data_IF_851690750595
#
_entry.id   IF_851690750595
#
_cell.length_a   1.000
_cell.length_b   1.000
_cell.length_c   1.000
_cell.angle_alpha   90.00
_cell.angle_beta   90.00
_cell.angle_gamma   90.00
#
_symmetry.space_group_name_H-M   'P 1'
#
loop_
_entity.id
_entity.type
_entity.pdbx_description
1 polymer ?
#
# COMPACT_ATOMS: atom_id res chain seq x y z
N UNK A 1 11.17 21.50 32.78
CA UNK A 1 11.34 22.57 33.74
C UNK A 1 11.79 23.93 33.40
N UNK A 2 11.32 24.79 33.57
CA UNK A 2 11.75 25.99 32.88
C UNK A 2 13.27 26.88 33.41
N UNK A 3 13.71 27.24 32.61
CA UNK A 3 14.61 28.28 33.22
C UNK A 3 14.92 29.60 33.18
N UNK A 4 15.41 30.42 34.12
CA UNK A 4 15.51 31.63 33.89
C UNK A 4 16.61 32.98 33.29
N UNK A 5 16.57 33.67 33.08
CA UNK A 5 17.66 34.30 32.19
C UNK A 5 18.79 34.14 32.15
N UNK A 6 19.07 33.10 34.17
CA UNK A 6 20.40 33.02 34.01
C UNK A 6 20.44 31.23 34.20
N UNK A 7 19.75 30.33 33.77
CA UNK A 7 19.82 29.14 33.59
C UNK A 7 19.51 28.17 34.71
N UNK A 8 19.02 28.78 35.62
CA UNK A 8 18.57 28.25 37.40
C UNK A 8 17.18 27.72 36.47
N UNK A 9 17.12 26.21 37.18
CA UNK A 9 15.54 25.79 37.55
C UNK A 9 14.58 26.22 38.10
N UNK A 10 13.46 26.43 37.74
CA UNK A 10 12.38 26.87 38.41
C UNK A 10 11.21 26.55 38.33
N UNK A 11 10.89 26.18 39.58
CA UNK A 11 9.17 25.40 39.32
C UNK A 11 8.21 26.57 39.58
N UNK A 12 7.44 26.05 38.29
CA UNK A 12 5.83 27.04 37.86
C UNK A 12 5.38 26.30 37.91
N UNK A 13 4.12 26.79 38.40
CA UNK A 13 2.47 26.41 38.31
C UNK A 13 2.86 25.47 36.42
N UNK A 14 2.06 24.64 36.92
CA UNK A 14 2.02 23.59 35.04
C UNK A 14 0.73 23.95 34.36
N UNK A 15 -0.20 24.80 34.81
CA UNK A 15 -1.09 25.08 34.46
C UNK A 15 -1.60 26.61 33.37
N UNK A 16 -1.89 26.18 31.94
CA UNK A 16 -1.62 25.08 31.28
C UNK A 16 -0.79 24.37 31.03
N UNK A 17 -0.56 23.02 31.42
CA UNK A 17 1.02 22.71 31.27
C UNK A 17 1.36 22.71 29.15
N UNK A 18 2.32 23.20 29.08
CA UNK A 18 3.02 22.90 27.77
C UNK A 18 3.29 21.61 27.20
N UNK A 19 3.11 21.76 25.69
CA UNK A 19 2.88 20.35 25.46
C UNK A 19 4.47 20.14 24.88
N UNK A 20 5.54 20.90 24.69
CA UNK A 20 6.61 20.81 24.74
C UNK A 20 7.46 19.79 25.25
N UNK A 21 7.00 20.00 27.49
CA UNK A 21 7.18 19.38 28.49
C UNK A 21 7.04 17.67 28.03
N UNK A 22 6.24 17.20 26.91
CA UNK A 22 5.76 16.06 26.64
C UNK A 22 6.72 15.53 25.51
N UNK A 23 7.04 15.94 25.05
CA UNK A 23 8.20 15.93 23.85
C UNK A 23 9.73 16.03 23.65
N UNK A 24 10.00 14.78 23.09
CA UNK A 24 11.55 14.35 23.30
C UNK A 24 12.01 14.35 21.87
N UNK A 25 12.93 15.50 21.41
CA UNK A 25 13.58 15.30 20.19
C UNK A 25 14.58 13.89 19.58
N UNK A 26 14.29 13.28 18.58
CA UNK A 26 15.23 12.24 18.06
C UNK A 26 15.94 12.65 17.49
N UNK A 27 16.74 12.18 17.14
CA UNK A 27 17.73 12.91 15.51
C UNK A 27 17.34 11.50 14.86
N UNK A 28 17.56 12.09 13.84
CA UNK A 28 16.69 11.34 12.30
C UNK A 28 17.74 11.19 11.14
N UNK A 29 18.34 10.61 10.79
CA UNK A 29 19.32 10.37 9.49
C UNK A 29 18.89 9.60 8.84
N UNK A 30 19.73 9.28 7.68
CA UNK A 30 19.82 8.34 6.41
C UNK A 30 21.58 7.48 6.55
N UNK A 31 21.40 6.86 6.33
CA UNK A 31 23.37 5.84 6.39
C UNK A 31 23.73 6.54 5.34
N UNK A 32 25.14 7.18 5.58
CA UNK A 32 25.95 7.50 3.99
C UNK A 32 25.92 6.69 2.44
N UNK A 33 25.96 4.88 3.27
CA UNK A 33 26.13 4.41 2.03
C UNK A 33 24.53 3.39 2.11
N UNK A 34 23.38 3.61 1.55
CA UNK A 34 22.25 3.48 1.58
C UNK A 34 22.04 1.75 1.66
N UNK A 35 21.48 1.16 2.50
CA UNK A 35 21.20 -0.26 2.74
C UNK A 35 19.64 -0.35 2.60
N UNK A 36 19.87 -1.06 1.16
CA UNK A 36 18.20 -1.05 0.95
C UNK A 36 17.89 -2.52 1.14
N UNK A 37 17.02 -3.22 1.67
CA UNK A 37 16.46 -4.56 1.65
C UNK A 37 15.46 -4.33 0.66
N UNK A 38 14.79 -3.24 0.59
CA UNK A 38 13.60 -3.90 -1.18
C UNK A 38 14.50 -3.03 -1.95
N UNK A 39 13.97 -3.83 -3.28
CA UNK A 39 14.79 -3.21 -4.82
C UNK A 39 13.63 -1.82 -5.32
N UNK A 40 14.83 -0.90 -5.84
CA UNK A 40 13.50 0.12 -6.43
C UNK A 40 14.72 -0.06 -8.38
N UNK A 41 14.00 -0.73 -8.68
CA UNK A 41 14.39 -1.06 -10.39
C UNK A 41 14.29 0.47 -10.95
N UNK A 42 14.93 0.92 -12.00
CA UNK A 42 14.81 1.76 -12.73
C UNK A 42 13.80 1.64 -13.54
N UNK A 43 12.06 1.98 -14.31
CA UNK A 43 11.76 1.77 -14.95
C UNK A 43 10.85 1.20 -14.83
N UNK A 44 10.67 0.68 -13.84
CA UNK A 44 9.26 0.01 -13.51
C UNK A 44 8.57 0.66 -12.20
N UNK A 45 7.43 0.07 -12.67
CA UNK A 45 6.13 0.72 -11.55
C UNK A 45 6.11 -0.33 -10.15
N UNK A 46 6.26 0.78 -9.33
CA UNK A 46 6.40 0.02 -7.79
C UNK A 46 4.66 -0.31 -7.67
N UNK A 47 4.62 -1.77 -7.07
CA UNK A 47 3.49 -2.08 -6.64
C UNK A 47 2.30 -1.12 -5.63
N UNK A 48 1.40 -0.72 -5.84
CA UNK A 48 0.57 0.38 -5.06
C UNK A 48 1.07 -0.38 -3.83
N UNK A 49 0.79 1.45 -3.02
CA UNK A 49 0.79 1.25 -1.39
C UNK A 49 -0.44 1.13 -0.81
N UNK A 50 -1.12 0.35 0.34
CA UNK A 50 -1.92 -0.05 1.07
C UNK A 50 -2.42 1.32 1.64
N UNK A 51 -4.15 1.27 1.54
CA UNK A 51 -4.41 2.64 2.51
C UNK A 51 -4.34 3.69 1.20
N UNK A 52 -4.34 3.71 -0.29
CA UNK A 52 -4.42 4.96 -0.57
C UNK A 52 -5.46 4.80 -1.98
N UNK A 53 -6.42 3.74 -1.35
CA UNK A 53 -7.38 4.47 -2.67
C UNK A 53 -7.73 5.64 -3.30
N UNK A 54 -8.06 6.76 -2.25
CA UNK A 54 -8.16 7.94 -2.96
C UNK A 54 -7.21 8.61 -3.33
N UNK A 55 -6.16 8.46 -3.66
CA UNK A 55 -4.66 8.43 -4.37
C UNK A 55 -5.03 7.51 -5.49
N UNK A 56 -5.74 6.73 -5.69
CA UNK A 56 -5.68 6.05 -7.01
C UNK A 56 -5.13 4.60 -6.91
N UNK A 57 -4.67 4.37 -5.23
CA UNK A 57 -3.99 3.12 -5.46
C UNK A 57 -4.54 1.82 -5.10
N UNK A 58 -5.22 1.34 -5.96
CA UNK A 58 -6.23 0.01 -6.16
C UNK A 58 -4.81 -1.20 -5.79
N UNK A 59 -5.31 -1.78 -4.67
CA UNK A 59 -5.05 -3.27 -4.44
C UNK A 59 -5.46 -4.25 -5.34
N UNK A 60 -5.65 -4.75 -6.23
CA UNK A 60 -6.58 -5.60 -6.70
C UNK A 60 -5.56 -6.64 -7.91
N UNK A 61 -6.16 -8.16 -8.09
CA UNK A 61 -5.30 -8.74 -9.01
C UNK A 61 -5.15 -8.42 -9.99
N UNK A 62 -6.05 -7.45 -10.77
CA UNK A 62 -5.42 -6.93 -11.52
C UNK A 62 -4.25 -6.11 -11.92
N UNK A 63 -4.07 -5.50 -10.71
CA UNK A 63 -2.66 -4.51 -10.31
C UNK A 63 -1.52 -5.46 -9.90
N UNK A 64 -1.96 -6.45 -9.72
CA UNK A 64 -1.02 -8.20 -9.35
C UNK A 64 -0.62 -8.23 -10.80
N UNK A 65 -1.38 -8.74 -11.74
CA UNK A 65 -1.17 -8.88 -12.70
C UNK A 65 -0.17 -7.96 -14.09
N UNK A 66 -0.48 -6.53 -13.67
CA UNK A 66 0.23 -5.64 -14.10
C UNK A 66 1.35 -5.42 -13.44
N UNK A 67 1.66 -5.49 -12.38
CA UNK A 67 3.06 -5.48 -11.61
C UNK A 67 3.65 -6.54 -12.45
N UNK A 68 3.65 -8.06 -12.23
CA UNK A 68 4.06 -9.02 -12.58
C UNK A 68 5.03 -8.74 -13.75
N UNK A 69 3.54 -8.26 -14.77
CA UNK A 69 4.15 -8.50 -16.37
C UNK A 69 5.38 -7.40 -16.75
N UNK A 70 5.80 -6.73 -15.70
CA UNK A 70 6.92 -6.09 -16.29
C UNK A 70 8.06 -6.99 -16.03
N UNK A 71 8.05 -7.42 -15.31
CA UNK A 71 9.48 -8.31 -15.15
C UNK A 71 10.11 -10.24 -15.84
N UNK A 72 11.01 -9.64 -16.56
CA UNK A 72 11.38 -10.83 -17.01
C UNK A 72 11.93 -12.25 -15.65
N UNK A 73 11.92 -13.74 -16.36
CA UNK A 73 12.43 -14.92 -15.62
C UNK A 73 13.40 -14.46 -14.66
N UNK A 74 14.74 -13.82 -14.87
CA UNK A 74 15.42 -13.44 -14.61
C UNK A 74 15.39 -12.67 -13.20
N UNK A 75 14.73 -11.60 -13.41
CA UNK A 75 14.61 -10.32 -12.44
C UNK A 75 13.30 -10.91 -11.33
N UNK A 76 13.06 -12.68 -11.05
CA UNK A 76 12.21 -12.72 -10.26
C UNK A 76 12.74 -12.37 -8.90
N UNK A 77 13.90 -12.03 -8.42
CA UNK A 77 14.20 -11.94 -6.89
C UNK A 77 13.81 -10.52 -6.91
N UNK A 78 14.31 -9.54 -7.85
CA UNK A 78 13.87 -8.52 -7.59
C UNK A 78 12.19 -8.05 -7.89
N UNK A 79 11.45 -8.98 -8.58
CA UNK A 79 9.98 -8.63 -8.72
C UNK A 79 9.20 -9.06 -7.01
N UNK A 80 9.69 -9.53 -6.69
CA UNK A 80 8.72 -9.84 -4.90
C UNK A 80 10.03 -9.25 -3.86
N UNK A 81 10.84 -8.40 -4.41
CA UNK A 81 11.55 -7.48 -3.15
C UNK A 81 11.23 -6.24 -3.09
N UNK A 82 9.19 -6.33 -2.94
CA UNK A 82 8.73 -5.13 -2.94
C UNK A 82 7.90 -5.47 -1.23
N UNK A 83 7.90 -4.44 -0.91
CA UNK A 83 7.37 -4.70 0.61
C UNK A 83 5.71 -4.81 0.70
N UNK A 84 5.20 -4.00 -0.40
CA UNK A 84 3.77 -3.32 -0.52
C UNK A 84 3.25 -4.60 -1.32
N UNK A 85 4.01 -5.32 -2.28
CA UNK A 85 3.42 -6.51 -3.03
C UNK A 85 3.81 -8.07 -1.73
N UNK A 86 4.71 -8.19 -0.76
CA UNK A 86 4.60 -8.88 -0.29
C UNK A 86 3.46 -9.22 1.10
N UNK A 87 3.21 -7.96 1.40
CA UNK A 87 2.23 -7.43 2.11
C UNK A 87 1.31 -7.85 1.51
N UNK A 88 0.28 -7.44 0.15
CA UNK A 88 -0.45 -8.04 -0.63
C UNK A 88 -0.99 -9.05 -0.38
N UNK A 89 0.33 -9.86 -1.29
CA UNK A 89 0.19 -11.22 -1.24
C UNK A 89 -0.17 -12.29 0.07
N UNK A 90 0.25 -11.65 1.21
CA UNK A 90 0.24 -12.20 2.74
C UNK A 90 -1.11 -11.93 2.78
N UNK A 91 -1.75 -10.91 2.23
CA UNK A 91 -3.04 -10.59 2.94
C UNK A 91 -4.38 -11.29 1.48
N UNK A 92 -4.10 -11.43 0.81
CA UNK A 92 -4.79 -11.74 -0.83
C UNK A 92 -5.62 -12.89 -0.01
N UNK A 93 -7.04 -12.66 0.19
CA UNK A 93 -7.82 -13.79 0.15
C UNK A 93 -8.38 -14.95 -0.91
N UNK A 94 -7.73 -14.58 -2.17
CA UNK A 94 -8.10 -15.20 -3.17
C UNK A 94 -7.46 -16.07 -3.40
N UNK A 95 -6.31 -16.19 -3.17
CA UNK A 95 -4.60 -16.95 -2.66
C UNK A 95 -4.11 -17.31 -1.95
N UNK A 96 -4.60 -17.62 -0.16
CA UNK A 96 -3.90 -17.70 0.98
C UNK A 96 -2.46 -17.80 0.99
N UNK A 97 -1.76 -17.24 0.95
CA UNK A 97 -0.18 -17.57 0.89
C UNK A 97 0.53 -17.69 2.24
N UNK A 98 -0.10 -16.35 2.85
CA UNK A 98 0.91 -15.88 4.44
C UNK A 98 1.97 -17.24 5.05
N UNK A 99 0.94 -18.24 5.05
CA UNK A 99 1.78 -19.46 5.77
C UNK A 99 2.58 -20.50 4.98
N UNK A 100 2.57 -20.15 3.61
CA UNK A 100 4.18 -20.64 3.05
C UNK A 100 5.14 -19.53 2.55
N UNK A 101 4.91 -18.46 3.41
CA UNK A 101 6.09 -17.28 2.91
C UNK A 101 7.29 -17.16 4.11
N UNK A 102 6.71 -17.77 5.02
CA UNK A 102 8.24 -17.62 5.88
C UNK A 102 9.97 -18.12 4.95
N UNK A 103 10.15 -19.51 4.65
CA UNK A 103 10.87 -19.49 4.12
C UNK A 103 11.40 -18.17 2.96
N UNK A 104 10.12 -17.51 2.07
CA UNK A 104 10.60 -16.70 1.19
C UNK A 104 10.76 -15.55 1.89
N UNK A 105 10.34 -14.88 3.09
CA UNK A 105 11.08 -13.32 3.79
C UNK A 105 12.41 -13.90 3.95
N UNK A 106 12.70 -15.11 5.02
CA UNK A 106 13.92 -14.90 5.06
C UNK A 106 15.16 -14.99 4.20
N UNK A 107 14.44 -15.57 2.90
CA UNK A 107 14.95 -15.45 1.83
C UNK A 107 15.87 -14.18 1.68
N UNK A 108 14.73 -13.21 1.37
CA UNK A 108 14.83 -11.98 1.30
C UNK A 108 15.33 -11.04 2.38
N UNK A 109 15.00 -11.42 3.49
CA UNK A 109 15.98 -10.84 4.80
C UNK A 109 17.27 -11.14 4.67
N UNK A 110 17.91 -12.02 4.22
CA UNK A 110 19.44 -12.66 3.98
C UNK A 110 20.05 -12.30 2.66
N UNK A 111 19.32 -11.68 1.74
CA UNK A 111 19.44 -11.80 0.43
C UNK A 111 19.90 -13.07 -0.52
N UNK A 112 19.42 -14.15 0.09
CA UNK A 112 20.07 -15.18 -0.86
C UNK A 112 18.82 -15.45 -1.95
N UNK A 113 19.23 -15.01 -3.20
CA UNK A 113 18.42 -15.15 -4.32
C UNK A 113 18.58 -17.05 -4.91
N UNK A 114 19.50 -17.58 -4.32
CA UNK A 114 19.26 -19.30 -4.74
C UNK A 114 17.93 -19.53 -3.73
N UNK A 115 17.61 -19.24 -2.59
CA UNK A 115 16.69 -19.81 -1.82
C UNK A 115 14.66 -19.29 -2.74
N UNK A 116 14.97 -18.13 -3.01
CA UNK A 116 14.12 -16.98 -3.48
C UNK A 116 13.88 -17.50 -4.84
N UNK A 117 14.75 -18.22 -5.64
CA UNK A 117 13.89 -19.25 -7.22
C UNK A 117 13.76 -20.88 -6.87
N UNK A 118 13.91 -21.30 -5.80
CA UNK A 118 13.70 -22.30 -5.42
C UNK A 118 12.17 -22.36 -4.94
N UNK A 119 11.84 -21.58 -3.81
CA UNK A 119 10.23 -21.20 -3.75
C UNK A 119 9.84 -20.98 -4.70
N UNK A 120 9.55 -19.75 -5.81
CA UNK A 120 9.41 -19.67 -7.31
C UNK A 120 8.98 -21.30 -7.67
N UNK A 121 9.49 -22.45 -6.85
CA UNK A 121 9.01 -23.98 -7.37
C UNK A 121 7.77 -24.42 -7.03
N UNK A 122 7.29 -23.68 -5.83
CA UNK A 122 6.31 -24.36 -5.31
C UNK A 122 5.12 -24.18 -5.78
N UNK A 123 4.14 -25.01 -5.28
CA UNK A 123 2.72 -25.51 -5.70
C UNK A 123 1.89 -23.88 -5.21
N UNK A 124 2.27 -23.01 -4.70
CA UNK A 124 1.13 -21.83 -3.92
C UNK A 124 1.67 -21.26 -5.18
N UNK A 125 2.84 -21.03 -5.49
CA UNK A 125 3.31 -19.88 -6.60
C UNK A 125 3.11 -20.11 -8.02
N UNK A 126 3.35 -21.70 -7.92
CA UNK A 126 2.62 -22.25 -9.41
C UNK A 126 1.07 -21.95 -10.24
N UNK A 127 -0.05 -22.36 -8.42
CA UNK A 127 -1.23 -21.78 -8.44
C UNK A 127 -1.29 -20.26 -9.02
N UNK A 128 -0.70 -19.59 -8.52
CA UNK A 128 -0.60 -17.86 -8.88
C UNK A 128 0.11 -17.74 -10.30
N UNK A 129 1.00 -18.28 -10.67
CA UNK A 129 1.16 -18.03 -12.25
C UNK A 129 0.16 -18.59 -12.94
N UNK A 130 -0.49 -19.63 -12.88
CA UNK A 130 -1.76 -20.08 -13.82
C UNK A 130 -3.10 -19.25 -13.20
N UNK A 131 -3.30 -18.69 -12.23
CA UNK A 131 -4.32 -17.90 -12.06
C UNK A 131 -4.26 -16.47 -13.06
N UNK A 132 -2.91 -15.87 -13.25
CA UNK A 132 -2.15 -14.84 -13.97
C UNK A 132 -2.41 -14.98 -15.73
N UNK A 133 -2.13 -16.53 -15.68
CA UNK A 133 -1.91 -16.86 -17.32
C UNK A 133 -3.41 -16.94 -17.65
N UNK A 134 -4.74 -17.31 -17.10
CA UNK A 134 -5.69 -17.35 -17.22
C UNK A 134 -6.65 -16.07 -17.22
N UNK A 135 -5.91 -15.17 -16.85
CA UNK A 135 -6.16 -13.73 -16.65
C UNK A 135 -6.11 -13.05 -18.33
N UNK A 136 -5.49 -13.36 -18.78
CA UNK A 136 -4.60 -12.91 -20.00
C UNK A 136 -6.05 -12.61 -20.46
N UNK A 137 -6.77 -13.93 -20.86
CA UNK A 137 -8.24 -14.33 -22.23
C UNK A 137 -9.17 -13.69 -21.69
N UNK A 138 -9.72 -13.24 -20.62
CA UNK A 138 -10.85 -12.57 -20.31
C UNK A 138 -10.72 -11.40 -19.76
N UNK A 139 -11.37 -10.24 -20.66
CA UNK A 139 -11.88 -8.96 -20.60
C UNK A 139 -13.39 -9.40 -20.39
N UNK A 140 -13.59 -10.73 -18.99
CA UNK A 140 -14.94 -10.58 -18.34
C UNK A 140 -14.57 -10.37 -16.99
N UNK A 141 -15.49 -9.39 -16.83
CA UNK A 141 -15.50 -8.95 -15.38
C UNK A 141 -15.71 -10.57 -14.39
N UNK A 142 -14.65 -10.79 -14.00
CA UNK A 142 -14.76 -12.16 -12.99
C UNK A 142 -15.32 -11.22 -11.22
N UNK A 143 -16.64 -10.61 -11.29
CA UNK A 143 -16.79 -9.80 -10.31
C UNK A 143 -17.51 -10.82 -9.58
N UNK A 144 -16.78 -11.51 -8.31
CA UNK A 144 -17.51 -12.60 -7.40
C UNK A 144 -18.31 -11.32 -6.65
N UNK A 145 -19.62 -10.78 -6.36
CA UNK A 145 -20.16 -9.96 -5.61
C UNK A 145 -19.73 -9.37 -4.89
N UNK A 146 -20.48 -8.16 -5.42
CA UNK A 146 -20.94 -7.48 -5.16
C UNK A 146 -21.04 -6.37 -6.21
N UNK A 147 -22.12 -6.08 -7.31
CA UNK A 147 -21.66 -5.81 -8.48
C UNK A 147 -22.23 -4.00 -8.34
N UNK A 148 -21.43 -3.38 -9.13
CA UNK A 148 -22.24 -1.94 -9.79
C UNK A 148 -21.15 -2.30 -10.77
N UNK A 149 -20.93 -1.99 -12.07
CA UNK A 149 -20.44 -2.43 -13.66
C UNK A 149 -19.38 -1.13 -13.53
N UNK A 150 -18.07 -1.10 -13.51
CA UNK A 150 -17.63 0.13 -13.30
C UNK A 150 -17.70 0.82 -15.06
N UNK A 151 -19.19 1.32 -15.08
CA UNK A 151 -18.98 2.58 -16.04
C UNK A 151 -17.74 2.95 -15.56
N UNK A 152 -17.25 4.51 -15.90
CA UNK A 152 -16.60 5.08 -15.50
C UNK A 152 -17.32 6.36 -15.07
N UNK A 153 -18.02 6.18 -14.37
CA UNK A 153 -18.94 7.28 -13.45
C UNK A 153 -17.80 8.46 -12.65
N UNK A 154 -17.59 9.65 -12.87
CA UNK A 154 -17.18 10.25 -12.53
C UNK A 154 -17.59 10.68 -11.58
N UNK A 155 -16.96 11.09 -10.14
CA UNK A 155 -17.37 11.15 -8.79
C UNK A 155 -16.99 12.84 -8.60
N UNK A 156 -17.95 12.66 -7.00
CA UNK A 156 -17.96 14.61 -6.86
C UNK A 156 -17.66 14.86 -5.01
N UNK A 157 -16.62 15.43 -4.99
CA UNK A 157 -16.88 15.28 -3.20
C UNK A 157 -17.78 16.44 -3.11
N UNK A 158 -18.44 15.86 -1.81
CA UNK A 158 -19.45 17.11 -1.38
C UNK A 158 -19.13 18.08 -0.92
N UNK A 159 -18.91 19.56 -1.09
CA UNK A 159 -18.51 20.60 -0.24
C UNK A 159 -19.25 21.01 0.71
N UNK A 160 -20.37 19.97 1.32
CA UNK A 160 -20.43 20.17 2.67
C UNK A 160 -20.48 19.37 3.84
N UNK A 161 -19.96 17.89 3.69
CA UNK A 161 -19.90 16.84 4.56
C UNK A 161 -19.11 15.91 4.07
N UNK A 162 -18.09 16.01 2.89
CA UNK A 162 -17.02 15.57 1.98
C UNK A 162 -17.21 14.21 1.58
N UNK A 163 -18.12 13.33 1.53
CA UNK A 163 -18.66 12.66 1.09
C UNK A 163 -18.54 12.27 -0.39
N UNK A 164 -17.95 11.35 -0.94
CA UNK A 164 -17.97 10.94 -2.58
C UNK A 164 -19.10 10.36 -3.28
N UNK A 165 -20.25 11.39 -3.92
CA UNK A 165 -21.06 10.80 -4.52
C UNK A 165 -20.73 10.45 -6.11
N UNK A 166 -21.14 9.81 -6.56
CA UNK A 166 -21.52 9.31 -8.05
C UNK A 166 -21.67 10.84 -8.91
N UNK A 167 -21.33 11.13 -10.36
CA UNK A 167 -21.59 11.81 -10.86
C UNK A 167 -23.12 11.84 -11.42
N UNK A 168 -24.07 10.85 -11.61
CA UNK A 168 -25.64 10.90 -11.90
C UNK A 168 -26.21 11.79 -11.01
N UNK A 169 -25.59 12.16 -9.31
CA UNK A 169 -26.47 12.62 -8.45
C UNK A 169 -25.98 14.11 -8.45
N UNK A 170 -27.23 15.21 -8.17
CA UNK A 170 -27.27 16.01 -8.24
C UNK A 170 -27.44 16.58 -7.19
N UNK A 171 -27.74 15.73 -5.81
CA UNK A 171 -27.16 15.99 -4.59
C UNK A 171 -26.85 15.05 -4.20
N UNK A 172 -26.42 15.14 -2.64
CA UNK A 172 -25.57 14.28 -1.52
C UNK A 172 -26.36 13.05 -0.57
N UNK A 173 -25.76 12.06 -0.85
CA UNK A 173 -26.77 10.84 -0.60
C UNK A 173 -26.47 10.91 1.19
N UNK A 174 -25.54 11.61 1.76
CA UNK A 174 -25.61 11.94 3.40
C UNK A 174 -26.43 12.85 3.75
N UNK A 175 -25.63 14.12 3.11
CA UNK A 175 -26.33 15.51 3.48
C UNK A 175 -27.54 15.92 2.92
N UNK A 176 -27.98 15.32 1.86
CA UNK A 176 -29.43 15.38 0.99
C UNK A 176 -28.62 17.88 0.20
N UNK A 177 -27.94 17.85 0.59
CA UNK A 177 -27.68 19.06 0.14
C UNK A 177 -26.61 18.96 -1.84
N UNK A 178 -27.53 20.10 -2.41
CA UNK A 178 -27.38 19.91 -3.74
C UNK A 178 -25.66 20.04 -3.67
N UNK A 179 -25.42 19.66 -4.90
CA UNK A 179 -23.44 19.54 -5.52
C UNK A 179 -23.29 20.84 -5.64
N UNK A 180 -23.92 22.26 -6.40
CA UNK A 180 -23.44 23.30 -6.31
C UNK A 180 -24.35 23.99 -5.60
N UNK A 181 -23.79 25.60 -5.26
CA UNK A 181 -24.34 26.47 -4.24
C UNK A 181 -24.76 26.86 -4.92
N UNK A 182 -26.11 27.20 -6.10
CA UNK A 182 -26.95 28.51 -6.47
C UNK A 182 -28.17 29.12 -5.43
#
# INVERSE_FOLDING_TARGET
MEKDSYGNEVSKLARPLPVEYLLLDVPASTPLTPLNTFTSIKDITKFPVENRLIDGHIQDFDSLCKYLRQFTPLQFYESISDFHFLLYIATMDMLPMKDSMAPLLEAIKTNDKQAVVEWSRSDVWATLEQLISNTSDSAVSGHVGNGFASVQTESWTCIHCTFMNNSDRQSCDICRLPRDIN
#
